data_IF_032705797967
#
_entry.id   IF_032705797967
#
_cell.length_a   1.000
_cell.length_b   1.000
_cell.length_c   1.000
_cell.angle_alpha   90.00
_cell.angle_beta   90.00
_cell.angle_gamma   90.00
#
_symmetry.space_group_name_H-M   'P 1'
#
loop_
_entity.id
_entity.type
_entity.pdbx_description
1 polymer ?
#
# COMPACT_ATOMS: atom_id res chain seq x y z
N UNK A 1 -10.86 15.81 -0.72
CA UNK A 1 -9.43 14.58 -0.07
C UNK A 1 -9.90 13.47 -0.17
N UNK A 2 -9.90 12.20 -1.68
CA UNK A 2 -10.29 11.10 -1.49
C UNK A 2 -9.16 10.09 -0.76
N UNK A 3 -9.36 9.99 0.53
CA UNK A 3 -8.60 9.59 1.47
C UNK A 3 -8.83 8.13 1.91
N UNK A 4 -9.95 7.91 1.10
CA UNK A 4 -10.88 6.77 1.70
C UNK A 4 -10.89 5.67 0.78
N UNK A 5 -10.63 4.31 0.83
CA UNK A 5 -10.30 3.22 -0.05
C UNK A 5 -11.66 3.07 -0.71
N UNK A 6 -12.13 3.23 -2.37
CA UNK A 6 -13.24 2.89 -2.32
C UNK A 6 -13.86 1.92 -1.98
N UNK A 7 -15.30 2.32 -2.05
CA UNK A 7 -16.70 1.69 -1.25
C UNK A 7 -16.49 0.84 -0.30
N UNK A 8 -15.15 1.70 1.15
CA UNK A 8 -15.34 1.51 2.15
C UNK A 8 -15.15 2.94 3.03
N UNK A 9 -15.45 2.64 4.14
CA UNK A 9 -15.41 3.35 5.41
C UNK A 9 -13.88 3.44 5.55
N UNK A 10 -13.09 3.52 5.51
CA UNK A 10 -11.92 2.55 5.79
C UNK A 10 -10.87 3.97 5.21
N UNK A 11 -9.80 4.16 5.82
CA UNK A 11 -8.92 5.65 5.18
C UNK A 11 -7.64 4.36 4.88
N UNK A 12 -6.40 4.79 4.14
CA UNK A 12 -5.51 4.41 3.64
C UNK A 12 -4.31 4.85 4.28
N UNK A 13 -3.30 4.25 4.88
CA UNK A 13 -2.21 5.17 5.44
C UNK A 13 -1.58 5.77 4.20
N UNK A 14 -1.13 7.02 4.56
CA UNK A 14 0.02 7.73 3.63
C UNK A 14 1.19 8.21 4.50
N UNK A 15 1.95 8.06 4.24
CA UNK A 15 3.36 8.63 4.70
C UNK A 15 4.43 9.40 3.34
N UNK A 16 4.76 9.98 3.63
CA UNK A 16 5.96 10.81 2.35
C UNK A 16 7.54 11.35 3.71
N UNK A 17 8.84 10.89 3.13
CA UNK A 17 10.20 11.83 3.99
C UNK A 17 11.34 11.48 3.04
N UNK A 18 12.61 11.73 3.72
CA UNK A 18 13.48 11.23 3.06
C UNK A 18 14.28 10.35 3.64
N UNK A 19 14.92 9.41 2.67
CA UNK A 19 16.16 8.00 3.18
C UNK A 19 17.74 8.49 2.34
N UNK A 20 18.56 8.44 3.02
CA UNK A 20 20.21 8.62 2.52
C UNK A 20 20.48 7.08 1.90
N UNK A 21 20.55 7.27 0.76
CA UNK A 21 20.95 6.14 -0.34
C UNK A 21 22.43 6.10 -0.65
N UNK A 22 23.78 6.03 -0.54
CA UNK A 22 24.81 5.84 -0.70
C UNK A 22 25.85 7.61 -0.67
N UNK A 23 25.16 8.22 0.27
CA UNK A 23 25.43 9.52 0.41
C UNK A 23 24.37 11.14 -0.76
N UNK A 24 23.21 10.12 -1.34
CA UNK A 24 22.35 10.57 -1.57
C UNK A 24 20.95 10.94 -0.95
N UNK A 25 20.52 11.91 -0.62
CA UNK A 25 19.15 12.15 -0.31
C UNK A 25 17.86 11.64 -1.14
N UNK A 26 16.96 10.76 -0.75
CA UNK A 26 16.14 10.28 -1.99
C UNK A 26 14.92 10.64 -1.50
N UNK A 27 13.79 11.10 -1.64
CA UNK A 27 12.40 11.44 -1.54
C UNK A 27 11.68 10.09 -1.45
N UNK A 28 10.83 9.76 -0.53
CA UNK A 28 10.29 8.07 -0.60
C UNK A 28 8.80 8.93 0.00
N UNK A 29 7.93 8.08 -0.40
CA UNK A 29 6.99 8.15 -0.09
C UNK A 29 5.96 6.51 0.01
N UNK A 30 4.81 6.15 0.81
CA UNK A 30 4.26 5.02 0.59
C UNK A 30 2.87 5.40 1.15
N UNK A 31 1.91 4.40 -0.02
CA UNK A 31 0.48 4.58 0.30
C UNK A 31 -0.04 3.46 0.55
N UNK A 32 -0.58 2.44 1.94
CA UNK A 32 -1.10 1.22 2.00
C UNK A 32 -1.87 1.15 3.02
N UNK A 33 -2.89 0.04 2.45
CA UNK A 33 -4.01 -0.60 3.43
C UNK A 33 -3.13 -2.04 3.70
N UNK A 34 -4.07 -2.81 4.03
CA UNK A 34 -4.43 -4.56 3.77
C UNK A 34 -5.00 -4.64 3.08
N UNK A 35 -4.89 -5.95 2.61
CA UNK A 35 -6.02 -6.54 0.78
C UNK A 35 -7.17 -7.07 1.46
N UNK A 36 -7.69 -7.34 2.98
CA UNK A 36 -8.72 -7.49 3.11
C UNK A 36 -9.80 -6.30 3.57
N UNK A 37 -9.01 -5.34 3.47
CA UNK A 37 -9.66 -3.92 3.32
C UNK A 37 -10.25 -3.70 1.70
N UNK A 38 -9.09 -3.79 1.09
CA UNK A 38 -9.74 -3.48 -0.40
C UNK A 38 -10.97 -4.40 -0.87
N UNK A 39 -10.92 -5.81 -0.45
CA UNK A 39 -11.70 -7.01 -0.89
C UNK A 39 -12.78 -6.48 0.47
N UNK A 40 -13.19 -5.90 1.13
CA UNK A 40 -14.47 -5.84 1.73
C UNK A 40 -15.62 -5.44 0.90
N UNK A 41 -16.60 -6.61 1.35
CA UNK A 41 -17.52 -6.83 0.54
C UNK A 41 -17.60 -7.60 -0.60
N UNK A 42 -16.33 -8.43 -0.49
CA UNK A 42 -15.72 -10.02 -1.72
C UNK A 42 -15.86 -11.15 -0.43
N UNK A 43 -16.00 -12.07 -1.15
CA UNK A 43 -15.85 -13.31 -0.81
C UNK A 43 -14.74 -13.58 -0.93
N UNK A 44 -14.03 -12.87 -0.50
CA UNK A 44 -12.28 -13.10 -0.22
C UNK A 44 -11.35 -14.52 0.60
N UNK A 45 -11.85 -14.65 1.22
CA UNK A 45 -11.05 -15.95 1.80
C UNK A 45 -10.73 -16.86 1.43
N UNK A 46 -11.77 -17.79 -0.05
CA UNK A 46 -11.77 -18.62 -0.85
C UNK A 46 -10.37 -18.97 -1.76
N UNK A 47 -10.03 -17.15 -1.80
CA UNK A 47 -9.37 -16.71 -3.18
C UNK A 47 -7.51 -17.07 -2.81
N UNK A 48 -7.10 -17.42 -1.65
CA UNK A 48 -5.75 -17.84 -1.32
C UNK A 48 -5.00 -16.61 -1.13
N UNK A 49 -5.80 -15.35 -0.55
CA UNK A 49 -4.88 -13.77 -0.30
C UNK A 49 -5.15 -13.78 1.07
N UNK A 50 -3.95 -13.41 1.39
CA UNK A 50 -3.44 -12.66 2.65
C UNK A 50 -3.88 -11.77 3.21
N UNK A 51 -5.16 -11.97 3.42
CA UNK A 51 -5.95 -10.89 3.93
C UNK A 51 -5.28 -9.92 4.45
N UNK A 52 -4.17 -10.37 5.72
CA UNK A 52 -3.74 -8.97 6.61
C UNK A 52 -2.31 -8.87 5.92
N UNK A 53 -2.14 -9.41 5.12
CA UNK A 53 -0.82 -8.98 3.89
C UNK A 53 -0.89 -7.36 3.71
N UNK A 54 0.35 -6.39 3.89
CA UNK A 54 -0.17 -5.29 3.49
C UNK A 54 -0.19 -4.88 1.97
N UNK A 55 -1.03 -4.16 1.27
CA UNK A 55 -0.93 -3.87 -0.15
C UNK A 55 -0.80 -2.39 -0.14
N UNK A 56 0.57 -1.97 -0.77
CA UNK A 56 0.73 -0.87 -1.01
C UNK A 56 1.78 -0.46 -2.50
N UNK A 57 1.77 0.48 -2.18
CA UNK A 57 2.32 1.30 -3.78
C UNK A 57 3.96 2.41 -3.01
N UNK A 58 4.76 2.45 -3.77
CA UNK A 58 5.84 3.12 -3.11
C UNK A 58 6.33 2.37 -1.70
N UNK A 59 7.44 2.84 -1.25
CA UNK A 59 8.05 2.85 0.14
C UNK A 59 8.95 3.63 0.84
N UNK A 60 8.57 3.14 2.20
CA UNK A 60 9.68 4.59 2.69
C UNK A 60 10.84 4.14 2.91
N UNK A 61 11.86 2.78 2.35
CA UNK A 61 13.11 2.39 2.54
C UNK A 61 13.64 2.80 1.19
N UNK A 62 13.03 2.79 0.38
CA UNK A 62 13.56 3.48 -1.34
C UNK A 62 12.67 3.79 -1.76
N UNK A 63 13.24 4.71 -3.09
CA UNK A 63 12.45 5.57 -4.09
C UNK A 63 11.52 4.10 -4.85
N UNK A 64 10.14 3.99 -4.92
CA UNK A 64 9.67 3.32 -5.82
C UNK A 64 8.33 4.24 -5.65
N UNK A 65 7.64 3.59 -7.76
CA UNK A 65 6.69 4.03 -7.87
C UNK A 65 5.59 2.97 -7.72
N UNK A 66 6.13 1.97 -7.73
CA UNK A 66 5.59 0.26 -7.84
C UNK A 66 4.76 0.08 -6.71
N UNK A 67 3.67 -0.57 -6.58
CA UNK A 67 3.15 -1.29 -5.90
C UNK A 67 3.49 -3.11 -5.46
N UNK A 68 3.23 -3.93 -4.84
CA UNK A 68 3.37 -4.91 -4.34
C UNK A 68 2.09 -6.42 -4.76
N UNK A 69 1.58 -6.00 -5.37
CA UNK A 69 -0.16 -6.84 -5.94
C UNK A 69 0.75 -8.00 -6.88
N UNK A 70 0.14 -9.09 -6.97
CA UNK A 70 0.81 -9.81 -7.44
C UNK A 70 0.13 -9.61 -8.95
N UNK A 71 0.58 -10.03 -10.06
CA UNK A 71 0.55 -9.83 -11.33
C UNK A 71 0.35 -11.56 -11.75
N UNK A 72 -1.01 -11.58 -12.46
CA UNK A 72 -1.26 -12.95 -12.94
C UNK A 72 -0.07 -13.51 -14.10
#
# INVERSE_FOLDING_TARGET
>A
NLTTIPYSNEVYSIDAGQVEKGKVIVQVFEISTNYGTVFTGLDAENKSYELDALLKVGSMDEASLNGNWKSE
#
